data_IF_401312917944
#
_entry.id   IF_401312917944
#
_cell.length_a   1.000
_cell.length_b   1.000
_cell.length_c   1.000
_cell.angle_alpha   90.00
_cell.angle_beta   90.00
_cell.angle_gamma   90.00
#
_symmetry.space_group_name_H-M   'P 1'
#
loop_
_entity.id
_entity.type
_entity.pdbx_description
1 polymer ?
#
# COMPACT_ATOMS: atom_id res chain seq x y z
N UNK A 1 18.17 -0.91 1.91
CA UNK A 1 17.86 0.27 1.55
C UNK A 1 16.55 0.48 1.33
N UNK A 2 15.70 -0.48 1.37
CA UNK A 2 13.92 -0.27 1.08
C UNK A 2 13.38 -0.11 2.66
N UNK A 3 14.17 -0.02 3.95
CA UNK A 3 13.44 0.10 4.90
C UNK A 3 13.07 1.65 5.41
N UNK A 4 13.57 3.08 4.58
CA UNK A 4 12.76 4.14 4.47
C UNK A 4 12.05 4.35 4.52
N UNK A 5 11.10 3.67 3.18
CA UNK A 5 10.15 3.84 2.42
C UNK A 5 8.99 3.45 3.60
N UNK A 6 8.70 2.34 3.93
CA UNK A 6 7.94 1.46 4.30
C UNK A 6 8.38 2.32 6.26
N UNK A 7 9.42 2.67 6.74
CA UNK A 7 9.60 3.68 7.95
C UNK A 7 8.20 4.58 7.57
N UNK A 8 8.70 5.45 6.32
CA UNK A 8 8.05 6.72 6.17
C UNK A 8 6.04 6.68 5.94
N UNK A 9 5.91 5.46 5.64
CA UNK A 9 4.34 4.99 5.53
C UNK A 9 3.88 4.46 6.82
N UNK A 10 4.27 4.07 7.47
CA UNK A 10 4.15 3.91 9.00
C UNK A 10 4.08 5.06 9.49
N UNK A 11 5.09 5.84 9.85
CA UNK A 11 5.57 6.82 10.54
C UNK A 11 4.08 7.80 10.22
N UNK A 12 3.56 7.76 8.82
CA UNK A 12 2.20 8.70 8.14
C UNK A 12 1.29 8.12 8.31
N UNK A 13 1.25 6.60 8.94
CA UNK A 13 -0.26 5.72 8.99
C UNK A 13 -0.46 5.97 10.49
N UNK A 14 0.52 6.27 11.58
CA UNK A 14 0.28 6.55 13.28
C UNK A 14 0.41 8.00 13.48
N UNK A 15 0.69 8.85 12.16
CA UNK A 15 0.66 10.32 12.20
C UNK A 15 -1.17 10.59 12.00
N UNK A 16 -1.58 9.97 11.54
CA UNK A 16 -2.85 10.35 10.88
C UNK A 16 -3.78 8.66 11.63
N UNK A 17 -3.23 8.76 12.66
CA UNK A 17 -3.76 7.05 13.26
C UNK A 17 -4.85 6.27 12.36
N UNK A 18 -4.24 5.99 11.41
CA UNK A 18 -5.26 5.54 10.04
C UNK A 18 -4.37 4.34 9.62
N UNK A 19 -4.97 3.54 9.36
CA UNK A 19 -4.51 2.02 9.19
C UNK A 19 -5.27 1.16 8.05
N UNK A 20 -3.74 0.76 7.11
CA UNK A 20 -4.64 0.25 6.13
C UNK A 20 -4.38 -1.44 6.03
N UNK A 21 -5.75 -2.37 5.30
CA UNK A 21 -5.45 -3.62 5.37
C UNK A 21 -4.79 -4.21 4.24
N UNK A 22 -4.94 -3.30 3.28
CA UNK A 22 -4.11 -3.55 1.54
C UNK A 22 -2.45 -2.36 1.97
N UNK A 23 -1.48 -3.49 1.42
CA UNK A 23 -0.21 -2.73 0.92
C UNK A 23 -0.25 -2.71 -0.58
N UNK A 24 0.30 -1.96 -0.88
CA UNK A 24 0.82 -1.54 -2.33
C UNK A 24 1.75 -1.07 -2.82
N UNK A 25 2.60 -2.19 -3.46
CA UNK A 25 3.70 -1.84 -4.00
C UNK A 25 4.16 -1.08 -5.65
N UNK A 26 4.83 -0.25 -5.72
CA UNK A 26 4.72 0.10 -7.08
C UNK A 26 6.60 0.53 -7.65
N UNK A 27 6.47 0.04 -8.84
CA UNK A 27 7.42 -0.03 -9.31
C UNK A 27 7.73 0.55 -10.34
N UNK A 28 8.47 1.85 -10.66
CA UNK A 28 8.51 2.78 -12.09
C UNK A 28 9.52 2.36 -12.13
N UNK A 29 10.29 1.89 -13.69
CA UNK A 29 11.41 1.83 -14.90
C UNK A 29 11.95 2.79 -15.50
N UNK A 30 12.74 2.49 -15.74
CA UNK A 30 13.60 4.00 -16.68
C UNK A 30 12.93 4.13 -18.28
N UNK A 31 12.50 2.86 -18.63
CA UNK A 31 11.77 2.79 -19.57
C UNK A 31 10.32 3.18 -19.65
N UNK A 32 9.98 4.10 -18.42
CA UNK A 32 8.51 3.92 -18.02
C UNK A 32 7.67 3.06 -18.15
N UNK A 33 7.86 2.01 -18.12
CA UNK A 33 7.20 1.17 -17.61
C UNK A 33 6.77 1.34 -15.97
N UNK A 34 5.22 0.61 -15.62
CA UNK A 34 5.17 0.61 -14.71
C UNK A 34 5.01 -0.75 -13.69
N UNK A 35 5.01 -1.49 -13.08
CA UNK A 35 4.63 -3.06 -12.27
C UNK A 35 4.20 -2.35 -11.09
N UNK A 36 2.63 -2.49 -10.78
CA UNK A 36 1.65 -2.94 -9.51
C UNK A 36 1.24 -3.72 -8.35
N UNK A 37 1.78 -4.38 -7.24
CA UNK A 37 1.27 -5.55 -6.53
C UNK A 37 0.29 -4.81 -5.25
N UNK A 38 -0.39 -5.43 -5.21
CA UNK A 38 -0.55 -5.32 -3.85
C UNK A 38 -1.65 -6.94 -2.94
N UNK A 39 -1.26 -6.46 -1.92
CA UNK A 39 -1.83 -7.81 -0.78
C UNK A 39 -2.12 -6.95 0.27
N UNK A 40 -3.69 -7.58 0.60
CA UNK A 40 -4.63 -7.60 1.28
C UNK A 40 -4.53 -8.68 2.30
N UNK A 41 -4.60 -7.89 3.78
CA UNK A 41 -4.56 -8.87 4.99
C UNK A 41 -5.86 -8.99 5.56
N UNK A 42 -6.34 -9.93 6.33
CA UNK A 42 -7.15 -9.88 6.87
C UNK A 42 -7.36 -8.79 8.33
N UNK A 43 -6.42 -8.24 8.61
CA UNK A 43 -6.18 -7.67 9.74
C UNK A 43 -5.56 -6.07 9.56
N UNK A 44 -5.86 -4.99 9.97
CA UNK A 44 -5.02 -3.91 9.77
C UNK A 44 -3.60 -3.72 9.91
N UNK A 45 -2.87 -3.39 9.03
CA UNK A 45 -1.43 -3.13 9.34
C UNK A 45 -0.78 -2.55 10.16
N UNK A 46 -0.77 -2.70 11.70
CA UNK A 46 -0.19 -1.52 12.57
C UNK A 46 1.22 -1.77 13.60
N UNK A 47 1.97 -3.20 12.90
CA UNK A 47 3.42 -2.66 13.32
C UNK A 47 4.21 -2.02 12.08
N UNK A 48 5.42 -1.73 11.68
CA UNK A 48 6.02 -1.27 10.89
C UNK A 48 6.91 -2.86 10.67
N UNK A 49 6.49 -3.78 11.20
CA UNK A 49 7.13 -5.19 11.03
C UNK A 49 6.12 -5.91 10.39
N UNK A 50 5.17 -6.00 10.38
CA UNK A 50 3.94 -6.26 9.66
C UNK A 50 3.99 -5.87 8.20
N UNK A 51 4.11 -4.34 8.03
CA UNK A 51 4.50 -3.84 6.72
C UNK A 51 5.94 -4.54 5.73
N UNK A 52 6.85 -4.70 6.89
CA UNK A 52 7.96 -5.00 6.58
C UNK A 52 7.68 -7.06 5.65
N UNK A 53 6.89 -7.49 6.28
CA UNK A 53 6.41 -8.93 5.94
C UNK A 53 5.92 -8.11 4.80
N UNK A 54 4.92 -8.05 4.67
CA UNK A 54 3.95 -7.80 3.51
C UNK A 54 4.53 -7.15 2.24
N UNK A 55 5.49 -6.36 2.57
CA UNK A 55 6.62 -6.05 1.45
C UNK A 55 7.11 -6.84 0.49
N UNK A 56 8.17 -7.59 1.69
CA UNK A 56 8.57 -9.05 1.35
C UNK A 56 8.57 -9.56 0.21
N UNK A 57 7.15 -10.28 0.65
CA UNK A 57 6.06 -10.71 -0.26
C UNK A 57 5.75 -10.22 -1.73
N UNK A 58 5.47 -9.49 -1.55
CA UNK A 58 5.46 -8.00 -2.85
C UNK A 58 6.60 -8.10 -3.48
N UNK A 59 7.59 -7.70 -3.15
CA UNK A 59 8.86 -7.86 -3.82
C UNK A 59 9.43 -9.25 -4.33
N UNK A 60 9.44 -10.60 -3.75
CA UNK A 60 9.56 -11.82 -4.19
C UNK A 60 8.41 -12.12 -5.36
N UNK A 61 7.36 -11.22 -5.50
CA UNK A 61 6.46 -11.47 -6.65
C UNK A 61 6.69 -10.99 -7.71
N UNK A 62 7.56 -10.11 -7.76
CA UNK A 62 8.38 -9.16 -9.12
C UNK A 62 9.71 -9.87 -10.02
N UNK A 63 9.09 -10.33 -10.71
CA UNK A 63 10.13 -10.94 -11.60
C UNK A 63 10.82 -10.09 -12.48
N UNK A 64 11.90 -9.34 -12.20
CA UNK A 64 12.39 -8.05 -12.80
C UNK A 64 13.88 -8.26 -12.61
N UNK A 65 14.55 -9.45 -13.58
CA UNK A 65 15.96 -9.29 -14.25
C UNK A 65 15.68 -8.63 -15.02
N UNK A 66 17.64 -7.45 -14.93
CA UNK A 66 17.91 -6.60 -15.62
C UNK A 66 17.14 -5.01 -15.73
N UNK A 67 15.81 -5.27 -15.36
CA UNK A 67 15.34 -4.37 -15.60
C UNK A 67 15.66 -2.78 -14.22
N UNK A 68 16.45 -1.60 -14.94
CA UNK A 68 17.00 -0.05 -13.82
C UNK A 68 15.57 0.43 -13.26
N UNK A 69 15.08 0.34 -12.16
CA UNK A 69 14.07 0.92 -11.43
C UNK A 69 14.65 2.65 -11.14
N UNK A 70 13.61 2.93 -11.26
CA UNK A 70 13.99 4.67 -11.70
C UNK A 70 12.94 5.17 -10.19
N UNK A 71 11.85 4.54 -9.82
CA UNK A 71 11.40 4.66 -8.41
C UNK A 71 10.54 3.78 -7.90
N UNK A 72 10.32 3.73 -6.77
CA UNK A 72 9.63 3.03 -5.79
C UNK A 72 8.85 3.51 -5.04
N UNK A 73 7.27 3.53 -5.11
CA UNK A 73 6.28 3.14 -4.33
C UNK A 73 5.52 2.41 -3.09
N UNK A 74 5.55 2.86 -2.45
CA UNK A 74 4.69 2.07 -0.83
C UNK A 74 3.11 3.00 -0.64
N UNK A 75 2.02 2.30 -0.74
CA UNK A 75 1.16 3.12 -0.26
C UNK A 75 -0.05 1.92 0.78
N UNK A 76 -1.05 2.68 1.53
CA UNK A 76 -1.44 1.74 2.33
C UNK A 76 -3.35 2.01 1.71
N UNK A 77 -4.20 1.49 1.91
CA UNK A 77 -5.53 1.15 1.39
C UNK A 77 -6.90 0.39 2.21
N UNK A 78 -7.95 0.92 2.26
CA UNK A 78 -8.82 0.18 2.70
C UNK A 78 -8.40 0.50 4.54
N UNK A 79 -8.32 1.64 4.56
CA UNK A 79 -8.17 2.42 6.14
C UNK A 79 -9.15 1.81 6.85
N UNK A 80 -8.89 2.19 8.33
CA UNK A 80 -9.78 2.06 9.19
C UNK A 80 -11.14 3.55 9.14
N UNK A 81 -10.61 4.38 8.53
CA UNK A 81 -11.43 5.56 8.59
C UNK A 81 -12.57 5.57 8.05
N UNK A 82 -13.10 4.80 7.30
CA UNK A 82 -14.75 4.53 7.12
C UNK A 82 -15.58 4.69 8.31
N UNK A 83 -15.93 5.51 8.53
CA UNK A 83 -16.73 6.10 9.67
C UNK A 83 -18.11 4.97 9.21
N UNK A 84 -18.80 4.43 10.13
CA UNK A 84 -19.93 3.31 9.85
C UNK A 84 -21.41 4.66 9.83
N UNK A 85 -21.28 5.31 8.47
CA UNK A 85 -22.37 5.54 8.22
C UNK A 85 -22.98 5.13 7.59
N UNK A 86 -24.21 5.54 8.14
CA UNK A 86 -25.81 4.87 7.03
C UNK A 86 -25.47 5.01 5.89
N UNK A 87 -25.33 4.07 5.22
CA UNK A 87 -25.65 3.85 3.91
C UNK A 87 -26.88 4.30 3.16
N UNK A 88 -26.40 5.88 2.63
CA UNK A 88 -27.68 6.60 2.64
C UNK A 88 -27.74 5.80 0.96
N UNK A 89 -28.96 5.47 0.78
CA UNK A 89 -28.98 5.26 -0.86
C UNK A 89 -29.59 6.60 -1.50
N UNK A 90 -28.80 7.21 -2.45
CA UNK A 90 -29.23 8.23 -3.80
C UNK A 90 -30.62 7.80 -3.41
N UNK A 91 -31.59 8.70 -4.12
CA UNK A 91 -32.50 8.83 -4.88
C UNK A 91 -31.90 9.66 -6.14
N UNK A 92 -32.50 9.14 -7.13
CA UNK A 92 -32.25 9.75 -8.47
C UNK A 92 -33.18 10.33 -8.93
N UNK A 93 -33.46 11.50 -9.06
CA UNK A 93 -34.85 12.17 -9.43
C UNK A 93 -34.81 11.78 -11.09
N UNK A 94 -36.08 11.63 -11.48
CA UNK A 94 -36.64 11.02 -13.08
C UNK A 94 -37.51 12.19 -13.24
#
# INVERSE_FOLDING_TARGET
ALGPIAEKVFERSERANSYGKTLTLKVKFSNFEQITRSKTQGHYLTSLDEIHEVYGELMDSFDSEGAQVRLLGLSLSNLNTEQPGLGVQLTLRF
#
